data_IF_197113888548
#
_entry.id   IF_197113888548
#
_cell.length_a   1.000
_cell.length_b   1.000
_cell.length_c   1.000
_cell.angle_alpha   90.00
_cell.angle_beta   90.00
_cell.angle_gamma   90.00
#
_symmetry.space_group_name_H-M   'P 1'
#
loop_
_entity.id
_entity.type
_entity.pdbx_description
1 polymer ?
#
# COMPACT_ATOMS: atom_id res chain seq x y z
N UNK A 1 14.41 15.19 -26.09
CA UNK A 1 12.85 15.48 -25.20
C UNK A 1 13.10 14.61 -24.29
N UNK A 2 13.55 12.97 -23.89
CA UNK A 2 13.45 12.07 -22.86
C UNK A 2 14.59 12.84 -21.46
N UNK A 3 15.36 13.66 -21.91
CA UNK A 3 16.32 14.48 -20.44
C UNK A 3 15.46 15.14 -19.95
N UNK A 4 14.90 15.99 -20.42
CA UNK A 4 13.62 16.59 -19.56
C UNK A 4 12.54 16.17 -18.89
N UNK A 5 12.60 15.32 -19.76
CA UNK A 5 11.12 14.42 -18.55
C UNK A 5 11.77 13.82 -17.41
N UNK A 6 12.78 13.21 -17.35
CA UNK A 6 13.43 12.99 -16.31
C UNK A 6 13.87 13.64 -14.90
N UNK A 7 14.30 14.98 -15.40
CA UNK A 7 14.59 16.20 -14.60
C UNK A 7 13.03 16.49 -14.16
N UNK A 8 11.87 16.27 -14.44
CA UNK A 8 10.79 16.59 -13.74
C UNK A 8 10.18 15.41 -12.96
N UNK A 9 10.45 14.53 -13.63
CA UNK A 9 9.57 13.15 -12.75
C UNK A 9 10.46 13.08 -11.16
N UNK A 10 12.06 13.28 -10.89
CA UNK A 10 13.13 13.15 -10.05
C UNK A 10 12.77 14.40 -9.31
N UNK A 11 12.15 15.63 -9.73
CA UNK A 11 11.70 16.45 -8.80
C UNK A 11 10.16 16.50 -7.93
N UNK A 12 9.72 15.59 -8.69
CA UNK A 12 8.01 15.30 -7.90
C UNK A 12 8.15 14.24 -7.36
N UNK A 13 9.38 12.74 -7.40
CA UNK A 13 9.65 12.21 -6.26
C UNK A 13 9.99 12.68 -5.14
N UNK A 14 10.69 13.22 -5.15
CA UNK A 14 11.22 13.76 -3.48
C UNK A 14 10.53 14.96 -2.95
N UNK A 15 9.74 15.67 -3.94
CA UNK A 15 8.32 16.69 -3.54
C UNK A 15 7.43 16.19 -2.93
N UNK A 16 6.92 14.62 -3.39
CA UNK A 16 6.05 13.47 -3.24
C UNK A 16 6.41 12.90 -1.86
N UNK A 17 7.81 12.82 -1.56
CA UNK A 17 8.39 11.94 -0.30
C UNK A 17 8.89 13.56 0.93
N UNK A 18 8.26 14.65 0.54
CA UNK A 18 8.42 15.88 1.07
C UNK A 18 6.86 16.01 1.66
N UNK A 19 6.13 15.62 1.09
CA UNK A 19 4.89 16.19 0.89
C UNK A 19 4.14 15.12 1.94
N UNK A 20 4.60 14.00 1.88
CA UNK A 20 4.45 12.75 3.04
C UNK A 20 4.75 13.19 4.34
N UNK A 21 6.16 13.65 4.27
CA UNK A 21 6.74 13.83 5.64
C UNK A 21 6.10 15.26 6.46
N UNK A 22 5.87 16.27 5.90
CA UNK A 22 4.60 17.43 5.99
C UNK A 22 3.46 17.11 6.33
N UNK A 23 3.11 15.93 5.75
CA UNK A 23 1.29 15.56 6.71
C UNK A 23 1.60 14.62 7.96
N UNK A 24 2.84 14.09 7.92
CA UNK A 24 2.91 13.35 9.30
C UNK A 24 3.30 14.76 10.59
N UNK A 25 4.38 15.97 9.99
CA UNK A 25 4.61 16.41 10.82
C UNK A 25 3.58 17.75 11.88
N UNK A 26 2.25 17.55 10.47
CA UNK A 26 1.34 18.43 11.07
C UNK A 26 0.81 18.45 12.79
N UNK A 27 1.32 18.88 13.76
CA UNK A 27 0.93 19.24 14.86
C UNK A 27 1.40 18.06 15.86
N UNK A 28 2.70 17.80 15.73
CA UNK A 28 3.00 17.00 17.09
C UNK A 28 3.51 18.54 18.18
N UNK A 29 2.01 19.00 18.69
CA UNK A 29 2.25 19.85 20.06
C UNK A 29 2.50 18.92 21.08
N UNK A 30 3.82 18.94 21.41
CA UNK A 30 3.87 18.40 23.04
C UNK A 30 3.18 18.68 24.02
N UNK A 31 2.06 18.25 24.17
CA UNK A 31 1.51 18.09 25.36
C UNK A 31 1.95 16.93 26.02
N UNK A 32 2.60 16.92 27.31
CA UNK A 32 2.72 15.81 28.12
C UNK A 32 1.51 15.49 28.48
N UNK A 33 0.37 14.80 27.82
CA UNK A 33 -0.49 13.84 28.21
C UNK A 33 0.36 12.69 27.79
N UNK A 34 0.30 10.81 28.88
CA UNK A 34 0.81 10.37 28.09
C UNK A 34 0.46 9.79 27.02
N UNK A 35 1.05 9.06 26.04
CA UNK A 35 0.47 8.92 24.80
C UNK A 35 0.02 7.43 24.50
N UNK A 36 -1.78 7.67 24.84
CA UNK A 36 -2.41 6.40 24.84
C UNK A 36 -2.29 6.19 23.83
N UNK A 37 -1.95 5.05 22.79
CA UNK A 37 -1.79 4.62 21.41
C UNK A 37 -3.50 3.67 21.53
N UNK A 38 -4.09 4.45 20.75
CA UNK A 38 -5.96 3.49 20.53
C UNK A 38 -5.60 2.55 20.00
N UNK A 39 -6.12 0.82 20.13
CA UNK A 39 -6.06 -0.25 19.45
C UNK A 39 -6.17 0.26 18.18
N UNK A 40 -6.04 -0.72 17.16
CA UNK A 40 -6.00 -0.25 15.72
C UNK A 40 -8.39 -0.46 15.42
N UNK A 41 -8.40 0.00 15.04
CA UNK A 41 -9.58 -0.28 14.41
C UNK A 41 -10.24 -1.42 13.42
N UNK A 42 -8.89 -2.06 12.87
CA UNK A 42 -9.35 -3.22 12.34
C UNK A 42 -7.52 -3.81 12.02
N UNK A 43 -7.71 -5.81 11.55
CA UNK A 43 -6.55 -5.81 11.03
C UNK A 43 -7.11 -6.47 9.83
N UNK A 44 -6.03 -6.55 8.40
CA UNK A 44 -5.87 -6.82 7.71
C UNK A 44 -4.82 -8.46 7.19
N UNK A 45 -5.49 -9.55 6.45
CA UNK A 45 -4.82 -10.25 6.10
C UNK A 45 -4.51 -10.32 4.74
N UNK A 46 -3.90 -10.41 3.44
CA UNK A 46 -3.58 -10.05 2.45
C UNK A 46 -2.96 -11.24 2.15
N UNK A 47 -3.14 -11.95 0.80
CA UNK A 47 -2.51 -12.47 -0.44
C UNK A 47 -2.10 -12.27 -1.48
N UNK A 48 -0.50 -12.06 -2.04
CA UNK A 48 -0.17 -11.67 -3.27
C UNK A 48 -0.02 -9.74 -2.92
N UNK A 49 -0.08 -9.40 -3.99
CA UNK A 49 -0.18 -8.09 -4.39
C UNK A 49 1.47 -7.39 -4.23
N UNK A 50 2.42 -8.10 -4.39
CA UNK A 50 3.84 -7.47 -4.17
C UNK A 50 4.18 -7.32 -3.28
N UNK A 51 3.25 -7.04 -1.91
CA UNK A 51 4.09 -6.66 -0.78
C UNK A 51 4.80 -7.67 -0.04
N UNK A 52 3.91 -8.87 -0.55
CA UNK A 52 4.50 -10.42 -0.28
C UNK A 52 3.48 -11.64 -0.60
N UNK A 53 4.29 -13.06 -0.36
CA UNK A 53 3.37 -14.21 -0.75
C UNK A 53 2.16 -13.79 0.04
N UNK A 54 2.19 -13.91 1.45
CA UNK A 54 1.39 -13.33 2.46
C UNK A 54 1.91 -11.96 3.03
N UNK A 55 0.98 -11.18 4.12
CA UNK A 55 0.71 -10.17 4.81
C UNK A 55 -0.04 -9.71 5.69
N UNK A 56 0.33 -9.54 6.88
CA UNK A 56 -0.53 -9.58 8.04
C UNK A 56 -0.43 -7.67 8.21
N UNK A 57 -1.25 -7.07 8.21
CA UNK A 57 -1.52 -5.64 8.89
C UNK A 57 -2.58 -4.85 9.43
N UNK A 58 -2.59 -4.05 10.25
CA UNK A 58 -3.57 -3.35 11.11
C UNK A 58 -3.53 -2.14 10.87
N UNK A 59 -4.80 -1.28 11.07
CA UNK A 59 -4.84 0.08 10.87
C UNK A 59 -5.65 0.69 11.40
N UNK A 60 -6.36 2.03 10.79
CA UNK A 60 -7.18 3.39 11.45
C UNK A 60 -7.82 3.45 10.16
N UNK A 61 -9.30 3.86 10.69
CA UNK A 61 -10.21 4.29 9.65
C UNK A 61 -10.68 5.63 10.58
N UNK A 62 -10.91 6.92 9.39
CA UNK A 62 -11.67 8.12 9.87
C UNK A 62 -12.99 7.38 10.15
N UNK A 63 -13.75 8.28 10.46
CA UNK A 63 -15.19 8.11 11.52
C UNK A 63 -15.79 8.23 10.05
N UNK A 64 -15.83 8.68 9.16
CA UNK A 64 -16.75 8.32 8.50
C UNK A 64 -16.16 7.30 7.18
N UNK A 65 -15.71 6.72 7.59
CA UNK A 65 -15.20 5.16 6.80
C UNK A 65 -14.62 5.44 5.23
N UNK A 66 -13.84 6.62 5.09
CA UNK A 66 -13.84 7.26 3.62
C UNK A 66 -12.27 7.11 3.64
N UNK A 67 -11.75 7.13 4.69
CA UNK A 67 -9.84 7.13 4.79
C UNK A 67 -9.61 6.28 5.60
N UNK A 68 -8.66 5.46 5.14
CA UNK A 68 -8.10 3.94 6.12
C UNK A 68 -6.46 4.26 5.83
N UNK A 69 -6.01 3.73 7.04
CA UNK A 69 -4.46 4.43 7.28
C UNK A 69 -3.59 2.55 7.66
N UNK A 70 -2.83 1.65 6.97
CA UNK A 70 -2.72 0.29 6.93
C UNK A 70 -1.22 0.25 7.34
N UNK A 71 -0.62 -0.52 8.11
CA UNK A 71 0.80 -0.92 8.34
C UNK A 71 0.70 -2.20 7.94
N UNK A 72 1.16 -2.91 7.39
CA UNK A 72 1.74 -4.44 6.74
C UNK A 72 3.02 -4.58 7.07
N UNK A 73 3.16 -6.03 7.69
CA UNK A 73 4.36 -6.87 7.55
C UNK A 73 3.90 -8.20 6.33
N UNK A 74 4.94 -8.18 5.59
CA UNK A 74 4.89 -9.23 4.35
C UNK A 74 5.98 -10.20 4.60
N UNK A 75 6.18 -11.23 3.71
CA UNK A 75 7.31 -12.07 3.99
C UNK A 75 6.52 -12.63 2.55
N UNK A 76 7.67 -13.29 1.88
CA UNK A 76 7.89 -13.95 0.63
C UNK A 76 8.75 -15.12 1.14
N UNK A 77 8.26 -16.78 1.05
CA UNK A 77 9.13 -17.79 1.27
C UNK A 77 9.98 -18.14 0.17
N UNK A 78 10.87 -18.52 0.02
CA UNK A 78 11.91 -19.23 -0.41
C UNK A 78 11.76 -19.73 -1.56
N UNK A 79 10.61 -20.75 -1.01
CA UNK A 79 9.86 -21.82 -2.09
C UNK A 79 9.06 -20.70 -2.95
N UNK A 80 8.71 -19.77 -3.27
CA UNK A 80 7.86 -19.30 -4.00
C UNK A 80 8.80 -17.93 -4.76
N UNK A 81 9.61 -17.31 -4.18
CA UNK A 81 10.19 -16.15 -4.54
C UNK A 81 12.11 -16.39 -4.63
N UNK A 82 11.97 -17.86 -4.66
CA UNK A 82 13.89 -18.31 -4.67
C UNK A 82 14.35 -17.70 -3.66
N UNK A 83 14.23 -16.54 -2.73
CA UNK A 83 14.81 -16.35 -1.38
C UNK A 83 13.33 -15.94 -1.12
N UNK A 84 14.46 -15.55 0.47
CA UNK A 84 13.43 -15.40 1.48
C UNK A 84 13.38 -13.67 0.99
N UNK A 85 12.15 -13.37 1.30
CA UNK A 85 12.38 -11.94 1.41
C UNK A 85 11.06 -11.35 2.42
N UNK A 86 11.71 -10.47 3.18
CA UNK A 86 10.44 -9.57 4.48
C UNK A 86 10.10 -7.89 4.03
N UNK A 87 8.95 -7.66 4.02
CA UNK A 87 8.58 -6.01 3.61
C UNK A 87 7.85 -5.80 4.75
N UNK A 88 7.78 -4.31 5.05
CA UNK A 88 7.18 -3.52 5.58
C UNK A 88 6.75 -2.28 4.81
N UNK A 89 5.00 -2.44 4.65
CA UNK A 89 4.37 -1.36 3.80
C UNK A 89 3.15 -0.65 4.43
N UNK A 90 3.35 0.67 4.07
CA UNK A 90 2.71 1.72 4.93
C UNK A 90 1.44 1.96 3.65
N UNK A 91 0.04 1.94 3.69
CA UNK A 91 -1.23 1.84 2.67
C UNK A 91 -1.85 3.40 3.11
N UNK A 92 -2.52 3.51 2.40
CA UNK A 92 -3.56 4.89 2.04
C UNK A 92 -4.48 4.57 1.58
N UNK A 93 -5.91 4.22 2.01
CA UNK A 93 -6.71 3.56 1.17
C UNK A 93 -7.79 4.91 0.97
N UNK A 94 -8.48 5.23 -0.17
CA UNK A 94 -9.97 6.08 -0.12
C UNK A 94 -10.91 5.40 -0.39
N UNK A 95 -11.80 5.63 0.26
CA UNK A 95 -13.00 5.25 -0.78
C UNK A 95 -14.36 6.18 -0.88
N UNK A 96 -14.14 6.93 -2.05
CA UNK A 96 -15.02 7.68 -2.71
C UNK A 96 -16.09 7.86 -3.15
N UNK A 97 -17.08 6.50 -3.24
CA UNK A 97 -18.32 6.05 -3.31
C UNK A 97 -18.48 5.46 -1.41
N UNK A 98 -20.22 6.59 -0.84
CA UNK A 98 -20.43 5.44 -0.10
C UNK A 98 -21.26 4.35 -0.35
N UNK A 99 -20.38 3.38 0.89
CA UNK A 99 -21.25 2.45 1.13
C UNK A 99 -22.57 1.76 1.01
N UNK A 100 -22.59 0.87 0.04
CA UNK A 100 -23.98 0.17 0.07
C UNK A 100 -24.48 -0.78 0.91
N UNK A 101 -25.77 -0.24 1.88
CA UNK A 101 -26.23 -1.62 2.61
C UNK A 101 -26.94 -2.03 2.30
N UNK A 102 -27.07 -3.76 2.35
CA UNK A 102 -27.97 -4.55 1.66
C UNK A 102 -28.01 -5.23 3.27
N UNK A 103 -29.35 -5.16 3.56
CA UNK A 103 -29.06 -6.51 4.96
C UNK A 103 -28.11 -5.99 5.89
N UNK A 104 -27.26 -7.25 6.81
CA UNK A 104 -26.07 -7.28 7.14
C UNK A 104 -24.76 -7.04 6.37
N UNK A 105 -24.72 -7.16 4.88
CA UNK A 105 -24.07 -7.18 3.96
C UNK A 105 -23.75 -5.71 2.95
N UNK A 106 -22.38 -5.15 4.12
CA UNK A 106 -21.86 -4.07 2.89
C UNK A 106 -20.69 -4.27 1.88
N UNK A 107 -21.15 -3.34 1.04
CA UNK A 107 -20.39 -3.41 -0.48
C UNK A 107 -19.64 -2.12 -0.72
N UNK A 108 -18.18 -2.28 -0.65
CA UNK A 108 -17.82 -0.62 -1.23
C UNK A 108 -17.22 -0.82 -2.45
N UNK A 109 -18.13 -0.80 -3.58
CA UNK A 109 -17.86 -0.79 -4.85
C UNK A 109 -16.18 -0.55 -5.21
N UNK A 110 -15.79 0.72 -4.31
CA UNK A 110 -14.19 1.25 -5.20
C UNK A 110 -13.58 1.88 -4.11
N UNK A 111 -12.93 0.84 -3.82
CA UNK A 111 -11.52 1.49 -3.45
C UNK A 111 -10.33 2.24 -4.09
N UNK A 112 -9.76 2.80 -3.62
CA UNK A 112 -8.26 3.18 -4.06
C UNK A 112 -7.07 3.70 -3.34
N UNK A 113 -6.11 3.60 -3.61
CA UNK A 113 -5.08 4.31 -2.65
C UNK A 113 -3.84 4.21 -3.47
N UNK A 114 -2.84 4.41 -1.73
CA UNK A 114 -1.26 4.67 -2.50
C UNK A 114 -0.52 3.38 -1.38
N UNK A 115 0.33 2.70 -1.77
CA UNK A 115 0.76 1.78 -0.79
C UNK A 115 2.72 2.02 -1.20
N UNK A 116 3.12 2.53 -0.39
CA UNK A 116 4.46 2.50 -0.59
C UNK A 116 5.36 1.36 0.36
N UNK A 117 5.95 0.08 0.23
CA UNK A 117 6.44 -0.48 0.38
C UNK A 117 8.31 -0.94 0.55
N UNK A 118 8.85 -1.33 1.61
CA UNK A 118 10.31 -1.29 2.00
C UNK A 118 10.56 -2.87 2.27
N UNK A 119 11.15 -3.22 1.03
CA UNK A 119 11.55 -4.52 1.49
C UNK A 119 13.24 -4.91 1.80
N UNK A 120 13.50 -6.08 3.04
CA UNK A 120 14.75 -6.08 3.42
C UNK A 120 15.35 -6.83 2.62
N UNK A 121 16.88 -6.91 2.58
CA UNK A 121 17.49 -7.73 2.43
C UNK A 121 18.80 -7.26 1.49
N UNK A 122 20.11 -7.65 1.92
CA UNK A 122 21.42 -7.26 0.83
C UNK A 122 21.28 -7.01 -0.72
N UNK A 123 20.31 -7.94 -0.89
CA UNK A 123 20.20 -7.75 -2.56
C UNK A 123 19.67 -6.22 -3.04
N UNK A 124 18.87 -5.03 -2.04
CA UNK A 124 18.17 -4.25 -1.52
C UNK A 124 19.18 -3.20 -1.60
N UNK A 125 18.87 -2.10 -2.37
CA UNK A 125 19.71 -0.60 -1.99
C UNK A 125 18.50 0.43 -1.59
N UNK A 126 18.39 1.36 -0.76
CA UNK A 126 18.34 2.71 -0.86
C UNK A 126 18.59 3.40 -1.34
N UNK A 127 20.07 3.81 -1.95
CA UNK A 127 20.97 4.51 -2.13
C UNK A 127 21.63 3.72 -3.17
N UNK A 128 22.13 4.02 -4.51
CA UNK A 128 22.95 3.42 -5.33
C UNK A 128 24.36 2.97 -4.82
N UNK A 129 24.55 2.48 -4.70
CA UNK A 129 25.95 1.44 -4.31
C UNK A 129 27.42 2.12 -4.77
N UNK A 130 28.34 2.31 -4.56
CA UNK A 130 29.25 3.27 -5.20
C UNK A 130 30.00 2.58 -6.17
N UNK A 131 29.95 1.30 -6.20
CA UNK A 131 30.63 0.29 -7.34
C UNK A 131 29.56 0.28 -8.31
N UNK A 132 28.72 0.82 -8.33
CA UNK A 132 27.86 1.53 -9.72
C UNK A 132 28.16 2.84 -9.96
N UNK A 133 28.04 2.95 -11.65
CA UNK A 133 28.16 4.72 -11.79
C UNK A 133 26.98 5.19 -11.57
N UNK A 134 27.30 6.27 -11.24
CA UNK A 134 26.04 7.60 -10.85
C UNK A 134 24.94 7.86 -11.41
N UNK A 135 23.52 6.69 -10.86
CA UNK A 135 22.63 6.75 -11.70
C UNK A 135 22.26 5.68 -12.67
N UNK A 136 23.08 4.65 -12.33
CA UNK A 136 22.81 3.25 -12.67
C UNK A 136 21.64 2.79 -12.82
N UNK A 137 21.12 2.87 -11.69
CA UNK A 137 19.51 2.49 -11.33
C UNK A 137 18.74 3.70 -11.61
N UNK A 138 17.77 3.63 -12.01
CA UNK A 138 16.42 4.98 -12.21
C UNK A 138 15.64 5.15 -10.71
N UNK A 139 15.85 4.00 -9.55
CA UNK A 139 15.11 3.93 -8.39
C UNK A 139 15.65 3.05 -7.23
N UNK A 140 15.31 3.91 -6.52
CA UNK A 140 15.59 2.50 -5.13
C UNK A 140 14.89 1.07 -5.39
N UNK A 141 15.78 -0.26 -5.40
CA UNK A 141 15.70 -1.68 -5.74
C UNK A 141 14.58 -1.77 -4.10
N UNK A 142 15.13 -1.06 -3.05
CA UNK A 142 14.16 -1.44 -1.77
C UNK A 142 12.97 -0.74 -1.63
N UNK A 143 12.51 0.27 -2.18
CA UNK A 143 11.71 1.18 -1.82
C UNK A 143 11.10 1.31 -3.19
N UNK A 144 9.32 0.78 -3.30
CA UNK A 144 8.66 0.66 -3.97
C UNK A 144 7.54 1.38 -3.80
N UNK A 145 6.54 2.53 -4.88
CA UNK A 145 5.35 2.72 -4.42
C UNK A 145 3.97 2.20 -5.79
N UNK A 146 3.02 1.74 -5.32
CA UNK A 146 2.49 1.60 -5.78
C UNK A 146 0.60 2.33 -6.36
N UNK A 147 0.16 2.32 -6.75
CA UNK A 147 -1.03 2.89 -6.85
C UNK A 147 -2.28 1.75 -7.38
N UNK A 148 -3.53 1.45 -6.77
CA UNK A 148 -4.53 0.67 -6.71
C UNK A 148 -5.86 0.78 -6.70
N UNK A 149 -6.54 -0.14 -7.43
CA UNK A 149 -8.11 -0.30 -7.29
C UNK A 149 -8.21 -1.27 -6.71
N UNK A 150 -9.48 -1.62 -6.17
CA UNK A 150 -9.91 -2.57 -5.29
C UNK A 150 -11.94 -2.06 -4.80
N UNK A 151 -12.03 -3.64 -4.70
CA UNK A 151 -13.35 -3.57 -4.16
C UNK A 151 -13.36 -4.39 -2.81
N UNK A 152 -14.58 -4.00 -2.13
CA UNK A 152 -14.91 -5.14 -0.57
C UNK A 152 -16.14 -4.97 -0.52
N UNK A 153 -16.34 -6.19 -0.29
CA UNK A 153 -17.44 -6.81 0.72
C UNK A 153 -17.95 -7.56 2.04
N UNK A 154 -18.56 -7.10 2.75
CA UNK A 154 -18.03 -7.05 3.92
C UNK A 154 -19.70 -7.65 5.01
N UNK A 155 -19.70 -8.69 5.75
CA UNK A 155 -20.77 -8.77 6.66
C UNK A 155 -21.12 -8.55 8.03
N UNK A 156 -21.50 -7.46 8.67
CA UNK A 156 -21.79 -7.31 9.84
C UNK A 156 -22.30 -7.85 10.91
N UNK A 157 -21.47 -8.07 11.81
CA UNK A 157 -21.95 -9.25 13.23
C UNK A 157 -22.85 -7.97 13.77
N UNK A 158 -23.84 -9.03 14.93
CA UNK A 158 -24.38 -8.26 15.98
C UNK A 158 -23.62 -7.13 16.77
N UNK A 159 -24.36 -6.20 17.17
CA UNK A 159 -23.03 -5.03 18.37
C UNK A 159 -22.64 -5.63 19.57
N UNK A 160 -22.64 -6.99 19.87
CA UNK A 160 -22.15 -7.59 21.14
C UNK A 160 -21.39 -8.44 20.89
N UNK A 161 -20.35 -8.50 19.65
CA UNK A 161 -19.35 -9.35 19.22
C UNK A 161 -17.94 -8.52 19.06
N UNK A 162 -17.04 -8.77 19.37
CA UNK A 162 -15.46 -8.71 19.38
C UNK A 162 -15.50 -8.04 18.16
N UNK A 163 -15.88 -9.00 16.88
CA UNK A 163 -15.89 -8.43 15.40
C UNK A 163 -16.92 -7.69 15.15
N UNK A 164 -16.93 -6.68 14.64
CA UNK A 164 -18.15 -5.66 14.14
C UNK A 164 -18.44 -6.08 12.93
N UNK A 165 -17.27 -6.68 11.69
CA UNK A 165 -17.35 -6.40 10.44
C UNK A 165 -16.29 -7.62 10.27
N UNK A 166 -16.31 -8.71 9.07
CA UNK A 166 -15.49 -9.48 8.40
C UNK A 166 -15.73 -9.12 6.71
N UNK A 167 -14.66 -8.55 6.28
CA UNK A 167 -14.74 -8.53 4.87
C UNK A 167 -14.01 -9.09 3.72
N UNK A 168 -14.03 -9.79 2.55
CA UNK A 168 -13.40 -9.75 1.80
C UNK A 168 -13.12 -8.65 0.57
N UNK A 169 -12.10 -8.20 0.11
CA UNK A 169 -11.43 -7.97 -0.75
C UNK A 169 -11.04 -8.11 -1.74
N UNK A 170 -10.47 -7.67 -2.61
CA UNK A 170 -9.74 -7.45 -4.19
C UNK A 170 -9.01 -6.21 -4.23
N UNK A 171 -7.86 -6.59 -4.57
CA UNK A 171 -6.97 -4.96 -5.52
C UNK A 171 -6.67 -5.39 -6.37
N UNK A 172 -5.98 -4.29 -7.44
CA UNK A 172 -5.31 -4.58 -8.78
C UNK A 172 -4.45 -3.41 -8.56
N UNK A 173 -2.98 -3.64 -8.55
CA UNK A 173 -1.84 -2.94 -8.27
C UNK A 173 -1.28 -2.48 -9.34
N UNK A 174 -0.45 -1.33 -9.45
CA UNK A 174 0.59 -1.36 -10.07
C UNK A 174 1.63 -0.09 -9.67
N UNK A 175 2.92 -0.92 -9.74
CA UNK A 175 3.59 -0.75 -9.38
C UNK A 175 4.43 0.88 -10.15
N UNK A 176 5.44 1.74 -9.58
CA UNK A 176 6.03 2.71 -9.80
C UNK A 176 6.94 1.89 -11.35
N UNK A 177 7.14 1.05 -10.87
CA UNK A 177 8.36 0.42 -12.62
C UNK A 177 7.96 -0.52 -13.16
N UNK A 178 6.64 -0.79 -13.17
CA UNK A 178 5.76 -1.04 -14.19
C UNK A 178 5.04 -0.18 -14.77
N UNK A 179 4.66 1.04 -13.95
CA UNK A 179 3.63 2.43 -14.61
C UNK A 179 5.04 2.81 -15.41
N UNK A 180 6.05 2.94 -15.34
CA UNK A 180 7.36 3.41 -16.41
C UNK A 180 7.64 2.36 -17.37
N UNK A 181 7.93 1.49 -16.65
CA UNK A 181 7.81 0.52 -18.38
C UNK A 181 6.88 1.10 -19.06
N UNK A 182 5.49 0.41 -18.34
CA UNK A 182 4.56 0.72 -19.66
C UNK A 182 4.33 1.73 -20.74
N UNK A 183 4.48 3.29 -19.95
CA UNK A 183 4.82 4.53 -20.48
C UNK A 183 6.11 4.11 -21.58
N UNK A 184 7.27 3.43 -21.36
CA UNK A 184 8.05 4.02 -21.75
C UNK A 184 8.34 2.94 -23.33
N UNK A 185 7.39 1.86 -22.91
CA UNK A 185 7.19 0.83 -24.19
C UNK A 185 5.82 0.39 -24.29
N UNK A 186 5.15 1.44 -24.89
CA UNK A 186 3.37 1.11 -24.91
C UNK A 186 3.43 0.33 -25.91
N UNK A 187 4.58 -0.03 -26.93
CA UNK A 187 3.73 -1.11 -28.13
C UNK A 187 4.31 -2.75 -27.24
N UNK A 188 5.02 -2.80 -26.73
CA UNK A 188 5.35 -3.98 -26.32
C UNK A 188 5.02 -4.63 -25.23
N UNK A 189 4.02 -3.64 -24.10
CA UNK A 189 3.58 -4.16 -22.77
C UNK A 189 2.13 -3.69 -23.08
N UNK A 190 1.30 -5.21 -22.86
CA UNK A 190 0.22 -4.83 -22.19
C UNK A 190 -0.42 -4.24 -20.84
N UNK A 191 -1.46 -3.12 -20.76
CA UNK A 191 -2.17 -3.71 -19.30
C UNK A 191 -1.92 -4.98 -18.30
N UNK A 192 -2.02 -5.85 -18.78
CA UNK A 192 -1.94 -7.49 -17.60
C UNK A 192 -0.75 -7.26 -17.28
N UNK A 193 0.44 -7.62 -18.11
CA UNK A 193 1.80 -7.22 -17.75
C UNK A 193 2.22 -6.67 -16.36
N UNK A 194 1.75 -5.49 -16.46
CA UNK A 194 1.56 -3.75 -15.59
C UNK A 194 0.87 -4.51 -13.97
N UNK A 195 0.30 -5.14 -14.07
CA UNK A 195 -0.56 -5.29 -13.13
C UNK A 195 -0.59 -6.56 -12.23
N UNK A 196 -0.80 -6.48 -10.67
CA UNK A 196 -0.79 -7.44 -10.06
C UNK A 196 -1.69 -7.23 -9.00
N UNK A 197 -2.71 -8.45 -8.73
CA UNK A 197 -4.15 -8.77 -8.10
C UNK A 197 -3.43 -9.15 -6.83
N UNK A 198 -4.09 -8.55 -5.57
CA UNK A 198 -4.22 -9.37 -4.38
C UNK A 198 -5.78 -9.61 -3.85
N UNK A 199 -5.52 -10.32 -3.27
CA UNK A 199 -6.70 -10.65 -2.42
C UNK A 199 -6.77 -10.75 -0.87
N UNK A 200 -7.75 -10.74 -0.14
CA UNK A 200 -7.17 -10.11 1.37
C UNK A 200 -8.65 -10.39 2.20
N UNK A 201 -8.33 -10.61 3.35
CA UNK A 201 -9.65 -10.52 4.83
C UNK A 201 -9.04 -9.48 5.19
N UNK A 202 -10.01 -8.42 5.43
CA UNK A 202 -10.52 -7.43 6.91
C UNK A 202 -10.87 -7.97 7.99
N UNK A 203 -10.71 -7.43 9.25
CA UNK A 203 -11.27 -7.60 10.23
C UNK A 203 -11.81 -6.08 10.84
N UNK A 204 -12.71 -5.59 11.05
CA UNK A 204 -13.04 -4.87 12.00
C UNK A 204 -13.24 -4.95 13.14
N UNK A 205 -12.58 -4.61 14.50
CA UNK A 205 -12.69 -5.18 16.00
C UNK A 205 -13.44 -3.35 16.22
N UNK A 206 -13.74 -3.80 17.56
CA UNK A 206 -14.68 -3.10 18.57
C UNK A 206 -13.22 -2.21 19.36
#
# INVERSE_FOLDING_TARGET
>A
MILKLKRYFFRSSSAMLLFFLLVITGKISAQKKGFKIKPPDHIKVQYAGGIGFISIGAGYSTKNQKLESDLSYGYLPKSVGGIRIHSISGKVTWIPIHPVRVKKYQVEPLMTGLVVNYSFGKQYFSFDPPYYPYRYYSFPTAIHSALFLGSRIGYNFPTHTFVRRLSLYYEILSFDREIISLVSNPKSLQVADVVTLSLGIKINID
#
